data_IF_546753183188
#
_entry.id   IF_546753183188
#
_cell.length_a   1.000
_cell.length_b   1.000
_cell.length_c   1.000
_cell.angle_alpha   90.00
_cell.angle_beta   90.00
_cell.angle_gamma   90.00
#
_symmetry.space_group_name_H-M   'P 1'
#
loop_
_entity.id
_entity.type
_entity.pdbx_description
1 polymer ?
#
# COMPACT_ATOMS: atom_id res chain seq x y z
N UNK A 1 -48.66 17.61 33.30
CA UNK A 1 -47.44 17.22 33.50
C UNK A 1 -46.97 16.39 32.46
N UNK A 2 -47.34 15.74 32.08
CA UNK A 2 -46.27 14.59 30.80
C UNK A 2 -46.12 15.28 30.23
N UNK A 3 -46.87 15.78 28.88
CA UNK A 3 -45.98 16.36 27.70
C UNK A 3 -45.35 17.28 27.79
N UNK A 4 -45.33 18.25 28.87
CA UNK A 4 -44.21 19.20 29.12
C UNK A 4 -42.91 18.66 29.41
N UNK A 5 -42.72 17.83 30.26
CA UNK A 5 -41.56 16.56 30.15
C UNK A 5 -41.06 16.17 29.30
N UNK A 6 -42.13 15.80 28.46
CA UNK A 6 -41.48 14.94 27.20
C UNK A 6 -40.98 16.17 25.93
N UNK A 7 -41.65 16.87 25.68
CA UNK A 7 -40.77 18.24 25.20
C UNK A 7 -39.37 18.86 25.83
N UNK A 8 -39.54 18.67 26.96
CA UNK A 8 -38.06 19.01 27.49
C UNK A 8 -36.68 18.24 27.19
N UNK A 9 -37.14 16.62 27.15
CA UNK A 9 -36.51 15.79 26.55
C UNK A 9 -36.26 15.43 25.46
N UNK A 10 -37.15 15.78 24.37
CA UNK A 10 -36.56 16.02 22.74
C UNK A 10 -36.21 17.16 22.75
N UNK A 11 -36.26 18.14 23.00
CA UNK A 11 -35.51 19.66 22.89
C UNK A 11 -33.41 18.87 23.11
N UNK A 12 -33.50 18.27 24.73
CA UNK A 12 -32.25 18.19 24.74
C UNK A 12 -31.58 16.51 24.13
N UNK A 13 -32.38 15.83 23.82
CA UNK A 13 -31.96 15.01 22.90
C UNK A 13 -31.48 15.52 21.16
N UNK A 14 -32.24 16.60 21.01
CA UNK A 14 -32.37 17.53 19.40
C UNK A 14 -30.84 17.94 19.74
N UNK A 15 -30.57 18.65 20.97
CA UNK A 15 -29.32 19.48 20.73
C UNK A 15 -27.98 18.62 20.98
N UNK A 16 -28.30 17.51 21.34
CA UNK A 16 -26.98 16.08 21.49
C UNK A 16 -26.66 15.48 20.19
N UNK A 17 -27.67 15.41 19.20
CA UNK A 17 -27.47 14.96 17.89
C UNK A 17 -26.60 16.25 16.95
N UNK A 18 -27.39 17.94 17.12
CA UNK A 18 -26.90 18.94 16.70
C UNK A 18 -25.22 18.97 16.45
N UNK A 19 -25.23 18.57 17.98
CA UNK A 19 -23.49 18.80 18.14
C UNK A 19 -22.73 17.66 17.61
N UNK A 20 -23.11 16.25 17.64
CA UNK A 20 -22.50 15.07 16.66
C UNK A 20 -22.28 15.72 15.73
N UNK A 21 -23.36 16.34 14.96
CA UNK A 21 -23.42 16.74 13.02
C UNK A 21 -22.54 17.91 13.39
N UNK A 22 -21.87 18.37 14.00
CA UNK A 22 -21.18 19.89 13.89
C UNK A 22 -19.53 19.19 14.37
N UNK A 23 -19.02 18.05 14.12
CA UNK A 23 -18.14 17.48 14.03
C UNK A 23 -17.64 17.60 12.71
N UNK A 24 -16.49 18.93 12.97
CA UNK A 24 -15.80 19.46 11.12
C UNK A 24 -14.70 18.12 11.47
N UNK A 25 -14.98 17.02 10.59
CA UNK A 25 -13.76 16.19 9.83
C UNK A 25 -12.54 17.13 9.03
N UNK A 26 -11.40 17.80 9.45
CA UNK A 26 -10.86 18.49 8.91
C UNK A 26 -10.00 17.27 7.66
N UNK A 27 -10.25 17.81 6.55
CA UNK A 27 -9.59 16.82 5.02
C UNK A 27 -8.18 16.45 5.71
N UNK A 28 -7.70 15.22 5.52
CA UNK A 28 -6.34 15.21 5.77
C UNK A 28 -5.85 14.95 4.16
N UNK A 29 -4.55 15.94 4.14
CA UNK A 29 -3.96 16.30 2.61
C UNK A 29 -2.69 15.52 3.36
N UNK A 30 -2.08 14.57 2.57
CA UNK A 30 -0.42 14.10 3.17
C UNK A 30 0.23 14.73 2.34
N UNK A 31 1.39 14.75 2.77
CA UNK A 31 2.72 15.24 2.10
C UNK A 31 3.04 14.33 0.93
N UNK A 32 3.21 14.47 -0.30
CA UNK A 32 3.61 13.61 -1.28
C UNK A 32 4.83 13.66 -0.78
N UNK A 33 5.28 13.08 -1.32
CA UNK A 33 7.04 12.91 -1.79
C UNK A 33 7.15 12.75 -3.41
N UNK A 34 7.39 13.74 -4.03
CA UNK A 34 7.11 13.90 -5.58
C UNK A 34 8.97 13.21 -5.76
N UNK A 35 9.87 12.55 -5.42
CA UNK A 35 11.10 12.49 -5.61
C UNK A 35 11.10 10.88 -6.13
N UNK A 36 11.09 10.19 -7.08
CA UNK A 36 11.13 9.25 -7.38
C UNK A 36 12.97 8.45 -6.68
N UNK A 37 12.98 7.70 -5.91
CA UNK A 37 14.03 7.00 -5.21
C UNK A 37 14.21 5.69 -6.14
N UNK A 38 13.57 5.66 -7.08
CA UNK A 38 13.94 4.21 -8.24
C UNK A 38 14.11 3.14 -7.45
N UNK A 39 13.74 2.87 -5.92
CA UNK A 39 13.91 1.28 -4.94
C UNK A 39 13.80 0.14 -6.19
N UNK A 40 14.92 -1.05 -5.98
CA UNK A 40 14.60 -2.18 -5.86
C UNK A 40 13.84 -2.73 -5.41
N UNK A 41 12.82 -3.24 -6.18
CA UNK A 41 11.68 -4.02 -5.83
C UNK A 41 11.95 -5.75 -6.18
N UNK A 42 11.92 -6.56 -5.54
CA UNK A 42 12.03 -8.33 -5.56
C UNK A 42 10.87 -8.71 -5.21
N UNK A 43 10.05 -9.41 -6.03
CA UNK A 43 8.69 -10.10 -5.74
C UNK A 43 9.20 -11.38 -5.83
N UNK A 44 8.06 -12.40 -5.40
CA UNK A 44 8.07 -13.79 -5.88
C UNK A 44 8.61 -13.85 -4.89
N UNK A 45 8.79 -15.57 -4.73
CA UNK A 45 9.77 -17.01 -3.91
C UNK A 45 10.77 -17.89 -4.13
N UNK A 46 11.17 -18.20 -3.55
CA UNK A 46 12.09 -19.17 -3.73
C UNK A 46 11.88 -20.64 -3.19
N UNK A 47 11.70 -21.34 -4.44
CA UNK A 47 11.37 -23.10 -4.37
C UNK A 47 12.66 -23.47 -4.09
N UNK A 48 13.12 -24.80 -3.36
CA UNK A 48 14.20 -25.51 -3.50
C UNK A 48 13.84 -27.07 -3.95
N UNK A 49 12.70 -27.52 -3.97
CA UNK A 49 12.33 -28.96 -5.24
C UNK A 49 11.76 -28.40 -6.57
N UNK A 50 11.36 -27.16 -6.82
CA UNK A 50 10.41 -26.72 -7.87
C UNK A 50 11.01 -25.60 -8.39
N UNK A 51 10.00 -24.75 -9.08
CA UNK A 51 10.54 -23.51 -10.11
C UNK A 51 9.76 -22.80 -9.04
N UNK A 52 11.19 -21.94 -9.04
CA UNK A 52 11.33 -20.39 -8.15
C UNK A 52 10.62 -19.05 -8.84
N UNK A 53 10.33 -18.09 -8.92
CA UNK A 53 9.53 -17.03 -9.36
C UNK A 53 9.58 -15.29 -8.78
N UNK A 54 11.02 -14.90 -9.76
CA UNK A 54 11.49 -14.09 -9.12
C UNK A 54 10.71 -12.77 -10.33
N UNK A 55 10.22 -11.35 -9.66
CA UNK A 55 10.16 -10.22 -10.35
C UNK A 55 10.54 -9.38 -10.00
N UNK A 56 11.43 -8.41 -10.96
CA UNK A 56 12.11 -7.41 -10.33
C UNK A 56 11.81 -6.05 -11.17
N UNK A 57 11.73 -4.95 -10.20
CA UNK A 57 11.19 -3.80 -10.53
C UNK A 57 11.60 -2.78 -10.01
N UNK A 58 11.49 -1.35 -10.29
CA UNK A 58 11.82 -0.25 -9.70
C UNK A 58 10.41 0.31 -9.46
N UNK A 59 10.74 1.40 -7.83
CA UNK A 59 9.63 1.86 -7.15
C UNK A 59 8.97 2.97 -8.86
N UNK A 60 7.96 3.67 -8.51
CA UNK A 60 7.77 4.98 -9.39
C UNK A 60 6.74 5.45 -8.22
N UNK A 61 6.68 6.80 -8.78
CA UNK A 61 5.77 8.21 -7.96
C UNK A 61 4.39 7.62 -8.21
N UNK A 62 4.02 8.57 -7.01
CA UNK A 62 2.41 7.93 -6.97
C UNK A 62 1.42 8.78 -7.62
N UNK A 63 1.92 9.28 -8.70
CA UNK A 63 1.47 10.07 -9.70
C UNK A 63 1.79 9.62 -11.57
N UNK A 64 2.52 8.41 -11.22
CA UNK A 64 2.93 7.95 -12.48
C UNK A 64 1.57 7.22 -13.30
N UNK A 65 1.81 7.47 -14.30
CA UNK A 65 0.74 6.72 -15.06
C UNK A 65 1.56 5.14 -15.57
N UNK A 66 2.68 5.12 -15.22
CA UNK A 66 2.93 3.86 -15.42
C UNK A 66 2.96 3.00 -13.77
N UNK A 67 1.99 1.88 -13.78
CA UNK A 67 1.79 1.02 -12.51
C UNK A 67 3.17 0.30 -12.04
N UNK A 68 3.47 -0.30 -13.30
CA UNK A 68 4.86 -1.32 -12.55
C UNK A 68 5.89 -0.29 -13.68
N UNK A 69 7.50 -0.68 -13.47
CA UNK A 69 8.78 -0.28 -13.92
C UNK A 69 9.68 -1.61 -13.99
N UNK A 70 9.36 -2.66 -14.54
CA UNK A 70 9.91 -3.68 -14.65
C UNK A 70 11.24 -3.60 -15.33
N UNK A 71 12.04 -4.52 -14.65
CA UNK A 71 13.82 -4.26 -15.01
C UNK A 71 13.50 -5.91 -15.67
N UNK A 72 14.29 -5.48 -17.10
CA UNK A 72 14.68 -6.98 -17.88
C UNK A 72 15.96 -6.82 -18.56
N UNK A 73 16.22 -8.05 -18.68
CA UNK A 73 18.08 -8.33 -18.82
C UNK A 73 18.51 -8.57 -17.10
N UNK A 74 17.93 -8.49 -15.87
CA UNK A 74 18.68 -8.58 -15.29
C UNK A 74 19.27 -9.88 -14.62
N UNK A 75 20.56 -9.79 -14.07
CA UNK A 75 21.36 -10.92 -13.59
C UNK A 75 21.10 -11.57 -12.45
N UNK A 76 20.13 -12.56 -11.68
CA UNK A 76 20.21 -12.65 -9.98
C UNK A 76 20.71 -13.87 -10.14
N UNK A 77 21.40 -13.98 -8.60
CA UNK A 77 22.17 -14.81 -8.12
C UNK A 77 21.63 -14.76 -6.61
N UNK A 78 20.87 -16.60 -6.10
CA UNK A 78 21.16 -16.79 -4.72
C UNK A 78 22.31 -17.48 -4.38
N UNK A 79 23.13 -16.55 -3.00
CA UNK A 79 24.05 -17.14 -2.67
C UNK A 79 23.68 -17.60 -1.28
N UNK A 80 24.22 -18.89 -0.76
CA UNK A 80 24.11 -19.36 0.26
C UNK A 80 24.94 -19.16 1.31
N UNK A 81 23.93 -18.84 2.48
CA UNK A 81 25.16 -18.65 4.16
C UNK A 81 26.11 -18.95 4.66
N UNK A 82 26.57 -20.16 3.66
CA UNK A 82 27.89 -20.87 4.02
C UNK A 82 28.60 -20.98 2.76
N UNK A 83 27.75 -21.61 1.92
CA UNK A 83 28.53 -21.68 0.50
C UNK A 83 27.40 -21.79 -0.78
N UNK A 84 27.74 -21.76 -1.84
CA UNK A 84 27.47 -22.11 -3.04
C UNK A 84 26.93 -20.56 -3.36
N UNK A 85 26.41 -20.47 -5.36
CA UNK A 85 26.29 -19.45 -5.97
C UNK A 85 25.41 -20.05 -6.52
N UNK A 86 24.12 -19.68 -7.32
CA UNK A 86 23.26 -20.28 -8.48
C UNK A 86 22.93 -19.18 -8.55
N UNK A 87 22.94 -18.86 -10.15
CA UNK A 87 22.41 -18.13 -10.79
C UNK A 87 20.96 -18.75 -11.26
N UNK A 88 20.00 -17.48 -11.32
CA UNK A 88 18.71 -18.41 -11.83
C UNK A 88 18.67 -18.11 -13.68
N UNK A 89 17.49 -18.60 -13.95
CA UNK A 89 17.56 -18.62 -15.46
C UNK A 89 16.04 -17.68 -15.50
N UNK A 90 16.55 -16.94 -16.20
CA UNK A 90 14.97 -16.09 -16.47
C UNK A 90 14.24 -16.43 -17.49
N UNK A 91 12.81 -16.63 -17.41
CA UNK A 91 11.96 -17.46 -18.48
C UNK A 91 10.83 -16.44 -18.98
N UNK A 92 11.04 -15.58 -18.59
CA UNK A 92 9.64 -14.64 -19.03
C UNK A 92 10.44 -12.62 -18.78
N UNK A 93 10.49 -11.80 -19.72
CA UNK A 93 10.46 -10.87 -19.26
C UNK A 93 9.73 -9.97 -18.34
N UNK A 94 9.54 -8.90 -17.69
CA UNK A 94 8.57 -8.40 -16.51
C UNK A 94 7.62 -7.77 -17.56
N UNK A 95 6.50 -8.38 -17.95
CA UNK A 95 4.92 -7.57 -17.90
C UNK A 95 4.54 -7.13 -17.36
#
# INVERSE_FOLDING_TARGET
>A
MNRLVSRIFVSKYLSIIVLLLASCREFYEPEIITQDFGFLVAEGYVELEGKSTLKLGRTVTVYSEQSINPINNATVFLTGSESGSWQFALEEDGT
#
